data_IF_146465025607
#
_entry.id   IF_146465025607
#
_cell.length_a   1.000
_cell.length_b   1.000
_cell.length_c   1.000
_cell.angle_alpha   90.00
_cell.angle_beta   90.00
_cell.angle_gamma   90.00
#
_symmetry.space_group_name_H-M   'P 1'
#
loop_
_entity.id
_entity.type
_entity.pdbx_description
1 polymer ?
#
# COMPACT_ATOMS: atom_id res chain seq x y z
N UNK A 1 26.73 4.65 -0.64
CA UNK A 1 27.34 3.54 -0.34
C UNK A 1 26.28 2.71 -1.43
N UNK A 2 26.86 2.08 -2.35
CA UNK A 2 26.32 1.52 -3.41
C UNK A 2 25.50 0.03 -3.14
N UNK A 3 24.29 -0.12 -2.84
CA UNK A 3 24.03 -1.78 -2.50
C UNK A 3 23.86 -2.11 -4.00
N UNK A 4 24.61 -3.07 -3.78
CA UNK A 4 24.86 -4.02 -4.76
C UNK A 4 23.37 -5.30 -4.47
N UNK A 5 22.24 -4.84 -4.90
CA UNK A 5 20.84 -5.61 -4.88
C UNK A 5 20.56 -6.53 -5.29
N UNK A 6 21.70 -7.03 -6.17
CA UNK A 6 22.18 -8.46 -7.04
C UNK A 6 21.77 -9.55 -5.93
N UNK A 7 21.88 -9.23 -4.88
CA UNK A 7 22.06 -10.20 -3.36
C UNK A 7 21.95 -9.43 -2.27
N UNK A 8 20.34 -9.82 -2.19
CA UNK A 8 20.25 -9.43 -0.27
C UNK A 8 20.66 -10.59 0.43
N UNK A 9 21.66 -10.77 1.61
CA UNK A 9 21.60 -11.44 2.27
C UNK A 9 20.20 -11.71 3.63
N UNK A 10 20.09 -12.89 4.23
CA UNK A 10 19.73 -12.96 5.08
C UNK A 10 18.75 -11.52 5.93
N UNK A 11 20.39 -11.19 6.73
CA UNK A 11 20.03 -10.00 7.33
C UNK A 11 19.61 -9.17 6.86
N UNK A 12 20.30 -8.66 5.35
CA UNK A 12 19.27 -7.02 5.09
C UNK A 12 18.04 -7.94 5.45
N UNK A 13 17.39 -9.20 4.31
CA UNK A 13 16.34 -9.11 4.32
C UNK A 13 15.56 -9.15 5.64
N UNK A 14 15.76 -9.49 6.91
CA UNK A 14 15.14 -9.22 8.21
C UNK A 14 15.19 -7.91 8.68
N UNK A 15 15.99 -7.17 8.19
CA UNK A 15 16.68 -5.44 8.88
C UNK A 15 15.41 -5.10 7.89
N UNK A 16 15.03 -5.78 6.48
CA UNK A 16 13.73 -4.84 5.50
C UNK A 16 12.46 -4.99 6.18
N UNK A 17 12.44 -6.37 6.51
CA UNK A 17 10.87 -6.99 7.35
C UNK A 17 10.85 -6.40 8.56
N UNK A 18 11.76 -5.51 9.11
CA UNK A 18 11.60 -4.69 10.71
C UNK A 18 11.09 -3.28 10.28
N UNK A 19 11.65 -2.55 9.64
CA UNK A 19 11.48 -1.36 8.91
C UNK A 19 9.91 -1.41 8.45
N UNK A 20 9.91 -2.42 7.56
CA UNK A 20 8.44 -2.39 7.09
C UNK A 20 7.36 -2.83 8.27
N UNK A 21 7.70 -3.83 9.49
CA UNK A 21 7.14 -3.83 10.57
C UNK A 21 6.61 -2.83 11.35
N UNK A 22 7.90 -2.04 11.50
CA UNK A 22 7.67 -0.67 11.87
C UNK A 22 6.91 0.46 11.37
N UNK A 23 6.87 0.45 9.72
CA UNK A 23 6.38 1.10 8.87
C UNK A 23 4.61 0.53 8.86
N UNK A 24 4.03 -0.67 9.10
CA UNK A 24 2.59 -0.95 9.27
C UNK A 24 2.21 -1.12 10.51
N UNK A 25 3.10 -0.93 11.38
CA UNK A 25 2.54 -0.62 12.83
C UNK A 25 2.15 1.09 12.71
N UNK A 26 2.45 1.92 12.55
CA UNK A 26 2.60 3.39 12.34
C UNK A 26 1.40 3.52 11.31
N UNK A 27 1.21 2.66 10.35
CA UNK A 27 0.05 2.85 8.91
C UNK A 27 -0.95 2.51 9.46
N UNK A 28 -1.33 1.32 10.39
CA UNK A 28 -2.31 0.67 10.99
C UNK A 28 -2.94 1.71 11.86
N UNK A 29 -2.03 2.54 13.07
CA UNK A 29 -2.45 3.58 13.74
C UNK A 29 -3.15 4.72 12.91
N UNK A 30 -2.14 5.16 11.71
CA UNK A 30 -2.73 6.11 11.39
C UNK A 30 -4.42 5.58 10.24
N UNK A 31 -4.30 4.69 10.20
CA UNK A 31 -5.62 4.20 9.17
C UNK A 31 -6.57 3.92 10.33
N UNK A 32 -6.26 3.34 11.25
CA UNK A 32 -6.87 3.33 12.31
C UNK A 32 -8.13 4.71 13.10
N UNK A 33 -7.58 5.92 13.36
CA UNK A 33 -7.60 6.79 13.34
C UNK A 33 -8.62 7.15 11.97
N UNK A 34 -8.03 7.40 10.80
CA UNK A 34 -8.68 7.19 9.60
C UNK A 34 -10.35 7.14 9.39
N UNK A 35 -10.06 5.65 9.87
CA UNK A 35 -11.58 4.71 9.83
C UNK A 35 -12.07 4.66 10.87
N UNK A 36 -11.66 5.58 12.16
CA UNK A 36 -12.38 5.10 13.39
C UNK A 36 -13.15 3.60 13.45
N UNK A 37 -11.91 2.63 13.33
CA UNK A 37 -12.10 1.09 13.43
C UNK A 37 -10.73 0.95 13.77
N UNK A 38 -10.70 -0.59 14.56
CA UNK A 38 -9.06 -0.98 14.78
C UNK A 38 -8.71 -1.25 13.71
N UNK A 39 -7.30 -1.26 13.27
CA UNK A 39 -6.84 -1.71 12.52
C UNK A 39 -5.70 -1.97 12.72
N UNK A 40 -5.22 -3.52 12.20
CA UNK A 40 -4.31 -4.69 12.50
C UNK A 40 -3.69 -4.67 11.04
N UNK A 41 -2.02 -4.51 10.97
CA UNK A 41 -1.60 -5.10 10.05
C UNK A 41 -0.29 -6.28 10.38
N UNK A 42 -0.34 -7.00 9.10
CA UNK A 42 0.96 -8.16 9.54
C UNK A 42 1.89 -7.95 8.40
N UNK A 43 2.99 -8.11 8.93
CA UNK A 43 3.95 -7.98 7.47
C UNK A 43 4.63 -9.78 7.75
N UNK A 44 4.66 -10.71 6.67
CA UNK A 44 4.49 -11.94 7.23
C UNK A 44 6.07 -12.44 6.02
N UNK A 45 5.75 -11.39 4.99
CA UNK A 45 7.33 -12.02 3.70
C UNK A 45 7.59 -11.04 3.21
N UNK A 46 9.34 -10.63 2.58
CA UNK A 46 9.77 -9.92 2.21
C UNK A 46 11.20 -10.93 0.88
N UNK A 47 10.89 -10.74 -0.43
CA UNK A 47 11.59 -11.29 -1.16
C UNK A 47 12.35 -10.58 -1.95
N UNK A 48 13.19 -11.04 -2.60
CA UNK A 48 13.61 -10.25 -3.76
C UNK A 48 13.20 -10.92 -5.21
N UNK A 49 12.05 -10.50 -5.70
CA UNK A 49 12.02 -10.91 -7.20
C UNK A 49 12.07 -10.03 -8.73
N UNK A 50 12.14 -10.54 -9.69
CA UNK A 50 12.20 -9.30 -10.78
C UNK A 50 10.95 -8.81 -10.64
N UNK A 51 10.97 -7.43 -11.08
CA UNK A 51 9.15 -6.66 -11.14
C UNK A 51 8.19 -7.73 -12.28
N UNK A 52 8.82 -8.51 -13.53
CA UNK A 52 7.89 -8.95 -14.77
C UNK A 52 6.89 -9.95 -13.79
N UNK A 53 7.57 -10.53 -12.47
CA UNK A 53 7.38 -11.59 -12.02
C UNK A 53 6.06 -11.23 -10.71
N UNK A 54 6.07 -10.15 -10.51
CA UNK A 54 4.86 -9.52 -9.64
C UNK A 54 3.73 -9.97 -9.95
N UNK A 55 3.84 -10.03 -10.88
CA UNK A 55 1.42 -10.49 -11.61
C UNK A 55 1.35 -11.67 -11.48
N UNK A 56 2.36 -12.63 -11.47
CA UNK A 56 2.27 -14.32 -11.10
C UNK A 56 2.54 -14.50 -9.50
N UNK A 57 3.12 -13.83 -8.42
CA UNK A 57 3.83 -14.38 -7.87
C UNK A 57 2.31 -13.56 -6.48
N UNK A 58 1.68 -12.42 -6.80
CA UNK A 58 1.03 -11.85 -5.39
C UNK A 58 -0.71 -11.75 -6.51
N UNK A 59 -0.68 -12.31 -7.56
CA UNK A 59 -2.47 -12.18 -7.70
C UNK A 59 -2.71 -13.64 -9.03
N UNK A 60 -3.79 -13.38 -9.97
CA UNK A 60 -4.13 -13.68 -11.32
C UNK A 60 -3.93 -12.52 -11.90
N UNK A 61 -2.73 -13.18 -12.73
CA UNK A 61 -2.45 -11.89 -14.36
C UNK A 61 -3.62 -11.27 -14.41
N UNK A 62 -4.98 -11.49 -14.69
CA UNK A 62 -5.75 -10.83 -15.04
C UNK A 62 -6.38 -9.96 -14.07
N UNK A 63 -6.23 -10.48 -12.58
CA UNK A 63 -7.19 -9.92 -11.91
C UNK A 63 -6.90 -8.20 -11.83
N UNK A 64 -8.07 -7.40 -11.90
CA UNK A 64 -7.93 -6.09 -11.95
C UNK A 64 -7.60 -5.55 -10.45
N UNK A 65 -6.53 -4.77 -10.07
CA UNK A 65 -6.03 -3.93 -8.84
C UNK A 65 -5.72 -2.20 -8.95
N UNK A 66 -6.06 -2.09 -8.07
CA UNK A 66 -5.73 -0.52 -8.27
C UNK A 66 -4.20 -0.26 -7.28
N UNK A 67 -3.33 0.49 -7.97
CA UNK A 67 -2.25 1.02 -7.85
C UNK A 67 -1.76 2.24 -7.47
N UNK A 68 -1.18 1.91 -5.63
CA UNK A 68 -0.10 3.75 -5.62
C UNK A 68 0.61 3.50 -5.82
N UNK A 69 1.14 4.39 -6.94
CA UNK A 69 2.83 4.98 -7.23
C UNK A 69 3.02 5.24 -6.47
N UNK A 70 4.33 6.03 -5.66
CA UNK A 70 4.95 6.80 -5.15
C UNK A 70 6.49 6.72 -5.17
N UNK A 71 7.06 7.86 -5.71
CA UNK A 71 8.70 8.05 -6.42
C UNK A 71 9.26 8.62 -5.41
N UNK A 72 10.29 7.47 -4.96
CA UNK A 72 11.03 8.39 -3.82
C UNK A 72 12.72 9.14 -4.76
N UNK A 73 12.85 10.23 -4.26
CA UNK A 73 14.01 10.68 -4.90
C UNK A 73 14.95 10.96 -3.61
N UNK A 74 16.11 11.34 -3.51
CA UNK A 74 17.43 11.72 -2.72
C UNK A 74 18.51 10.80 -2.51
N UNK A 75 18.54 10.08 -1.32
CA UNK A 75 19.35 9.30 -0.42
C UNK A 75 19.47 8.17 -1.40
N UNK A 76 18.35 7.97 -1.38
CA UNK A 76 17.58 6.51 -2.20
C UNK A 76 16.91 7.26 -3.03
N UNK A 77 16.51 6.27 -5.02
CA UNK A 77 15.68 6.49 -5.20
C UNK A 77 15.35 5.48 -5.84
N UNK A 78 13.81 5.23 -6.11
CA UNK A 78 13.16 4.41 -6.74
C UNK A 78 11.34 4.41 -6.40
N UNK A 79 11.13 3.30 -6.91
CA UNK A 79 9.37 2.99 -7.03
C UNK A 79 8.54 2.60 -5.65
N UNK A 80 7.87 3.02 -5.05
CA UNK A 80 7.13 1.92 -4.01
C UNK A 80 5.78 2.44 -4.74
N UNK A 81 5.26 0.76 -4.94
CA UNK A 81 3.82 0.42 -5.50
C UNK A 81 3.11 -0.41 -4.19
N UNK A 82 2.42 0.31 -3.59
CA UNK A 82 1.49 -0.23 -3.12
C UNK A 82 0.13 -0.96 -4.19
N UNK A 83 -0.22 -2.20 -4.00
CA UNK A 83 -1.27 -2.87 -4.90
C UNK A 83 -2.21 -3.62 -3.80
N UNK A 84 -3.29 -2.98 -4.89
CA UNK A 84 -4.84 -3.87 -3.81
C UNK A 84 -5.52 -4.51 -4.68
N UNK A 85 -6.59 -5.70 -4.70
CA UNK A 85 -7.08 -6.47 -5.27
C UNK A 85 -8.44 -5.03 -5.75
N UNK A 86 -8.68 -5.02 -7.04
CA UNK A 86 -9.88 -3.57 -7.35
C UNK A 86 -10.98 -3.53 -6.46
N UNK A 87 -11.49 -4.51 -6.29
CA UNK A 87 -12.86 -5.00 -5.17
C UNK A 87 -12.17 -4.52 -3.75
N UNK A 88 -11.41 -5.19 -3.48
CA UNK A 88 -11.13 -4.34 -1.72
C UNK A 88 -10.87 -3.19 -1.74
N UNK A 89 -10.14 -2.52 -2.92
CA UNK A 89 -10.36 -0.90 -2.78
C UNK A 89 -11.30 -0.14 -2.86
N UNK A 90 -12.04 -0.73 -3.83
CA UNK A 90 -13.63 -0.23 -3.87
C UNK A 90 -13.97 -0.35 -1.89
N UNK A 91 -14.22 -1.38 -1.77
CA UNK A 91 -14.48 -1.53 -0.03
C UNK A 91 -13.69 -0.71 0.71
N UNK A 92 -12.95 -0.23 0.69
CA UNK A 92 -12.08 0.76 1.90
C UNK A 92 -12.43 1.80 1.67
N UNK A 93 -12.56 2.85 0.08
CA UNK A 93 -12.70 3.44 -0.02
C UNK A 93 -14.47 4.23 0.41
N UNK A 94 -15.23 2.89 -0.33
CA UNK A 94 -16.61 3.20 0.50
C UNK A 94 -16.75 3.33 1.87
N UNK A 95 -16.14 2.68 2.76
CA UNK A 95 -16.14 2.55 4.28
C UNK A 95 -15.56 3.95 4.72
N UNK A 96 -14.66 4.96 4.15
CA UNK A 96 -14.20 6.00 4.29
C UNK A 96 -15.39 7.20 3.73
N UNK A 97 -15.61 7.10 2.05
CA UNK A 97 -16.53 7.75 1.67
C UNK A 97 -17.74 7.82 2.86
N UNK A 98 -18.56 6.86 2.90
CA UNK A 98 -20.02 6.65 3.81
C UNK A 98 -19.83 7.53 5.12
N UNK A 99 -18.31 7.43 5.54
CA UNK A 99 -18.29 7.73 6.89
C UNK A 99 -18.24 9.13 7.07
N UNK A 100 -17.13 9.94 6.17
CA UNK A 100 -17.00 11.62 6.08
C UNK A 100 -18.06 12.48 4.85
N UNK A 101 -18.64 11.66 3.88
CA UNK A 101 -19.14 12.02 2.57
C UNK A 101 -20.22 11.67 2.33
N UNK A 102 -20.80 10.79 3.29
CA UNK A 102 -22.51 9.91 3.02
C UNK A 102 -23.10 10.72 1.82
N UNK A 103 -23.51 11.66 3.01
CA UNK A 103 -24.34 12.92 2.13
C UNK A 103 -24.44 13.47 0.53
N UNK A 104 -22.92 13.13 0.09
CA UNK A 104 -22.70 12.90 -1.23
C UNK A 104 -23.99 12.18 -2.04
N UNK A 105 -23.75 12.50 -3.41
CA UNK A 105 -24.81 12.19 -4.36
C UNK A 105 -23.33 10.39 -5.42
N UNK A 106 -23.73 10.12 -5.76
CA UNK A 106 -23.58 8.94 -5.96
C UNK A 106 -22.23 8.89 -7.00
N UNK A 107 -22.77 10.44 -7.95
CA UNK A 107 -21.90 10.77 -8.81
C UNK A 107 -20.61 11.54 -8.63
N UNK A 108 -20.64 12.39 -7.24
CA UNK A 108 -19.32 13.08 -6.79
C UNK A 108 -18.48 11.74 -5.68
N UNK A 109 -19.28 10.94 -5.21
CA UNK A 109 -18.65 9.72 -4.44
C UNK A 109 -17.70 9.32 -5.55
N UNK A 110 -17.89 8.95 -6.60
CA UNK A 110 -17.27 7.70 -7.74
C UNK A 110 -16.09 8.64 -7.85
N UNK A 111 -16.35 10.17 -8.49
CA UNK A 111 -14.75 11.13 -8.79
C UNK A 111 -14.35 10.89 -7.74
N UNK A 112 -14.63 10.91 -6.82
CA UNK A 112 -13.75 11.06 -5.63
C UNK A 112 -12.56 9.84 -4.86
N UNK A 113 -13.62 8.66 -5.53
CA UNK A 113 -12.93 7.36 -4.93
C UNK A 113 -11.19 7.06 -5.00
N UNK A 114 -10.85 7.45 -6.30
CA UNK A 114 -9.33 7.22 -6.68
C UNK A 114 -8.52 8.35 -5.74
N UNK A 115 -9.09 9.26 -5.39
CA UNK A 115 -8.27 10.40 -4.23
C UNK A 115 -8.27 10.17 -3.25
N UNK A 116 -9.52 9.05 -2.53
CA UNK A 116 -9.48 8.60 -1.63
C UNK A 116 -8.42 6.91 -1.32
N UNK A 117 -8.52 6.27 -2.44
CA UNK A 117 -7.87 5.43 -2.77
C UNK A 117 -6.06 5.57 -2.40
N UNK A 118 -5.91 6.83 -3.29
CA UNK A 118 -4.59 7.65 -3.12
C UNK A 118 -3.99 7.81 -2.13
N UNK A 119 -4.84 8.66 -1.00
CA UNK A 119 -4.31 9.21 0.65
C UNK A 119 -4.22 7.62 0.96
N UNK A 120 -5.39 6.40 1.20
CA UNK A 120 -4.93 5.43 1.67
C UNK A 120 -3.82 4.94 1.34
N UNK A 121 -3.66 4.72 0.20
CA UNK A 121 -1.98 4.19 -0.29
C UNK A 121 -0.67 5.50 0.62
N UNK A 122 -0.97 6.96 0.28
CA UNK A 122 0.58 7.67 1.15
C UNK A 122 0.15 7.42 2.34
N UNK A 123 -0.80 6.97 3.34
CA UNK A 123 -0.52 6.72 4.45
C UNK A 123 0.21 5.28 5.10
N UNK A 124 -0.46 4.50 3.95
CA UNK A 124 0.85 3.01 4.10
C UNK A 124 1.68 3.42 3.51
N UNK A 125 2.36 4.09 2.95
CA UNK A 125 3.67 4.18 1.84
C UNK A 125 4.62 5.22 2.87
N UNK A 126 3.86 6.24 3.29
CA UNK A 126 4.31 7.36 3.77
C UNK A 126 4.89 7.15 5.35
N UNK A 127 4.62 5.87 5.88
CA UNK A 127 4.52 5.65 7.61
C UNK A 127 5.89 5.20 7.59
#
# INVERSE_FOLDING_TARGET
MKLEWEHLNNLQLDALKEVVNIGAGNAATALSKLLRRSVTMEVPEAELIPVYEVAERYGAPETPVCAVLIRCEGEFSGNVIFLMEEGEAFRLSEILISQDLGSLDEATKEDIRDSVNAEVGNIIIGA
#
